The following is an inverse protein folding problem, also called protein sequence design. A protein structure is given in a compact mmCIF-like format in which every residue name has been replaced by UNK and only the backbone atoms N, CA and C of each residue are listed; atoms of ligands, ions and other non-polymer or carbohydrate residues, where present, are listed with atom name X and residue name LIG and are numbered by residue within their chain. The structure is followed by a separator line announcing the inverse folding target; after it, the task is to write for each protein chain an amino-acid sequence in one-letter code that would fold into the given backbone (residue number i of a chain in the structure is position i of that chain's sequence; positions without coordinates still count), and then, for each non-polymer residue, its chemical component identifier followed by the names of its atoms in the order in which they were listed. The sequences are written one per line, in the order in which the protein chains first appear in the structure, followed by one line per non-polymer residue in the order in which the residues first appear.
data_IF_928758893581
#
_entry.id   IF_928758893581
#
_cell.length_a   1.000
_cell.length_b   1.000
_cell.length_c   1.000
_cell.angle_alpha   90.00
_cell.angle_beta   90.00
_cell.angle_gamma   90.00
#
_symmetry.space_group_name_H-M   'P 1'
#
loop_
_entity.id
_entity.type
_entity.pdbx_description
1 polymer ?
#
# COMPACT_ATOMS: atom_id res chain seq x y z
N UNK A 1 18.53 19.91 1.24
CA UNK A 1 18.98 18.62 1.61
C UNK A 1 18.60 17.59 0.83
N UNK A 2 19.53 16.20 0.96
CA UNK A 2 19.58 15.02 0.39
C UNK A 2 19.19 14.58 1.32
N UNK A 3 17.54 13.83 0.50
CA UNK A 3 16.81 12.64 1.54
C UNK A 3 16.18 11.30 0.88
N UNK A 4 16.48 10.68 1.91
CA UNK A 4 15.85 9.60 1.05
C UNK A 4 15.22 8.87 1.89
N UNK A 5 13.91 7.96 0.84
CA UNK A 5 12.56 7.64 1.59
C UNK A 5 12.72 6.23 1.20
N UNK A 6 12.55 5.05 1.84
CA UNK A 6 12.18 3.56 1.89
C UNK A 6 10.95 3.17 1.36
N UNK A 7 10.54 2.52 0.47
CA UNK A 7 9.37 2.06 -0.09
C UNK A 7 8.67 2.78 -0.97
N UNK A 8 7.33 2.44 -1.88
CA UNK A 8 6.73 3.24 -2.62
C UNK A 8 5.17 3.07 -2.63
N UNK A 9 5.38 2.86 -0.99
CA UNK A 9 3.42 3.14 -0.96
C UNK A 9 3.04 4.01 -0.99
N UNK A 10 1.99 4.26 -1.27
CA UNK A 10 1.29 5.84 -1.92
C UNK A 10 1.47 7.23 -0.94
N UNK A 11 1.46 6.74 0.42
CA UNK A 11 1.73 7.55 1.61
C UNK A 11 3.79 8.33 1.69
N UNK A 12 3.93 6.87 1.34
CA UNK A 12 5.76 7.41 0.97
C UNK A 12 6.40 8.03 -0.29
N UNK A 13 4.95 7.77 -1.23
CA UNK A 13 5.21 8.41 -2.65
C UNK A 13 4.86 9.88 -2.73
N UNK A 14 3.96 10.19 -2.07
CA UNK A 14 2.79 11.71 -1.56
C UNK A 14 4.16 12.53 -0.74
N UNK A 15 4.62 11.95 0.18
CA UNK A 15 5.80 11.97 1.28
C UNK A 15 6.91 12.88 0.75
N UNK A 16 7.54 11.75 -0.81
CA UNK A 16 8.20 12.08 -1.51
C UNK A 16 8.28 13.46 -2.47
N UNK A 17 7.17 13.73 -3.28
CA UNK A 17 6.56 14.20 -4.13
C UNK A 17 6.69 15.57 -3.46
N UNK A 18 6.37 15.57 -1.89
CA UNK A 18 5.98 16.79 -1.06
C UNK A 18 7.21 17.55 -0.82
N UNK A 19 8.27 16.04 -0.55
CA UNK A 19 9.52 16.95 0.09
C UNK A 19 10.25 17.49 -1.36
N UNK A 20 10.32 16.67 -2.08
CA UNK A 20 11.42 17.23 -3.56
C UNK A 20 10.53 18.38 -4.31
N UNK A 21 9.83 19.23 -4.00
CA UNK A 21 9.85 20.61 -3.74
C UNK A 21 11.10 21.66 -3.41
N UNK A 22 11.69 21.13 -2.54
CA UNK A 22 12.96 22.01 -1.97
C UNK A 22 14.24 20.90 -1.41
N UNK A 23 13.94 20.02 -2.19
CA UNK A 23 15.24 18.61 -1.53
C UNK A 23 15.65 18.24 -2.73
N UNK A 24 16.53 17.71 -2.83
CA UNK A 24 17.26 16.57 -3.79
C UNK A 24 16.69 14.93 -3.06
N UNK A 25 15.25 14.45 -3.74
CA UNK A 25 14.72 13.46 -2.91
C UNK A 25 15.29 12.36 -4.24
N UNK A 26 15.37 11.33 -2.98
CA UNK A 26 16.08 9.78 -3.10
C UNK A 26 15.32 8.20 -2.71
N UNK A 27 14.69 7.68 -3.62
CA UNK A 27 13.75 6.68 -2.99
C UNK A 27 14.37 5.33 -3.24
N UNK A 28 14.61 4.26 -2.59
CA UNK A 28 14.63 3.40 -2.45
C UNK A 28 13.43 2.81 -2.13
N UNK A 29 13.26 1.16 -3.60
CA UNK A 29 12.08 -0.07 -3.61
C UNK A 29 12.83 -0.95 -3.80
N UNK A 30 12.44 -2.07 -3.38
CA UNK A 30 12.68 -3.31 -3.44
C UNK A 30 12.47 -4.02 -4.48
N UNK A 31 11.21 -3.86 -5.33
CA UNK A 31 10.36 -4.55 -6.29
C UNK A 31 11.07 -3.20 -7.67
N UNK A 32 10.55 -4.14 -8.78
CA UNK A 32 10.36 -3.81 -10.25
C UNK A 32 9.29 -2.74 -9.91
N UNK A 33 8.08 -3.08 -9.45
CA UNK A 33 7.17 -2.59 -9.61
C UNK A 33 6.71 -1.60 -7.92
N UNK A 34 6.08 -0.82 -8.49
CA UNK A 34 5.89 0.35 -7.12
C UNK A 34 4.25 -0.09 -6.31
N UNK A 35 4.33 0.91 -4.96
CA UNK A 35 2.87 0.38 -4.48
C UNK A 35 2.60 -0.75 -3.29
N UNK A 36 3.85 -1.32 -3.58
CA UNK A 36 3.77 -2.08 -2.04
C UNK A 36 2.39 -3.19 -2.14
N UNK A 37 1.78 -2.65 -0.96
CA UNK A 37 0.39 -3.53 -0.64
C UNK A 37 -0.53 -2.62 -1.49
N UNK A 38 -0.75 -1.41 -2.31
CA UNK A 38 -1.44 -0.97 -2.61
C UNK A 38 -1.36 -1.19 -4.42
N UNK A 39 0.44 -2.18 -4.64
CA UNK A 39 0.64 -2.42 -6.33
C UNK A 39 -0.84 -2.59 -7.08
N UNK A 40 -0.45 -2.54 -8.80
CA UNK A 40 -1.08 -2.63 -9.74
C UNK A 40 -0.61 -3.52 -10.84
N UNK A 41 -1.38 -4.28 -11.35
CA UNK A 41 -0.87 -4.54 -12.85
C UNK A 41 -1.51 -4.11 -13.78
N UNK A 42 -0.35 -3.72 -15.14
CA UNK A 42 -1.54 -3.35 -16.67
C UNK A 42 -2.34 -4.55 -16.85
N UNK A 43 -3.46 -4.38 -17.87
CA UNK A 43 -4.25 -5.87 -18.45
C UNK A 43 -4.78 -4.90 -19.29
N UNK A 44 -4.51 -5.30 -20.46
CA UNK A 44 -4.84 -3.94 -21.48
C UNK A 44 -3.84 -2.62 -21.08
N UNK A 45 -5.07 -1.99 -21.63
CA UNK A 45 -4.85 -0.20 -21.23
C UNK A 45 -5.81 0.20 -19.65
N UNK A 46 -5.57 -0.69 -19.01
CA UNK A 46 -6.40 -0.71 -17.29
C UNK A 46 -5.64 -1.55 -16.30
N UNK A 47 -5.52 -0.15 -15.49
CA UNK A 47 -4.64 -0.74 -13.93
C UNK A 47 -5.97 -1.89 -12.88
N UNK A 48 -5.31 -2.72 -12.64
CA UNK A 48 -5.68 -3.62 -11.92
C UNK A 48 -4.73 -3.87 -10.41
N UNK A 49 -6.20 -3.76 -9.77
CA UNK A 49 -5.11 -3.81 -8.16
C UNK A 49 -4.75 -5.70 -7.59
N UNK A 50 -3.94 -5.62 -7.74
CA UNK A 50 -3.37 -7.14 -7.97
C UNK A 50 -3.17 -7.57 -6.18
N UNK A 51 -3.98 -6.43 -4.97
CA UNK A 51 -4.31 -6.53 -3.81
C UNK A 51 -6.03 -5.88 -3.47
N UNK A 52 -6.36 -6.29 -2.04
CA UNK A 52 -7.72 -6.17 -1.64
C UNK A 52 -7.63 -4.41 -0.44
N UNK A 53 -6.27 -3.96 -0.67
CA UNK A 53 -6.38 -3.04 0.33
C UNK A 53 -7.43 -1.61 -0.01
N UNK A 54 -8.26 -0.97 0.54
CA UNK A 54 -8.95 0.26 0.14
C UNK A 54 -8.93 1.05 1.62
N UNK A 55 -9.11 1.97 1.01
CA UNK A 55 -8.80 3.50 1.72
C UNK A 55 -9.82 4.02 2.65
N UNK A 56 -10.20 3.81 3.52
CA UNK A 56 -11.22 4.01 4.32
C UNK A 56 -10.93 4.50 6.23
N UNK A 57 -11.87 5.32 6.40
CA UNK A 57 -11.32 5.53 8.35
C UNK A 57 -11.83 4.64 8.92
N UNK A 58 -11.12 3.95 10.18
CA UNK A 58 -11.20 3.16 10.89
C UNK A 58 -12.21 3.47 12.22
N UNK A 59 -12.40 4.93 12.26
CA UNK A 59 -12.94 5.78 13.67
C UNK A 59 -13.41 6.91 13.33
N UNK A 60 -14.44 7.37 14.12
CA UNK A 60 -15.26 8.86 13.40
C UNK A 60 -13.93 9.84 13.55
N UNK A 61 -13.11 10.09 14.53
CA UNK A 61 -11.97 10.98 14.45
C UNK A 61 -11.17 11.23 12.77
N UNK A 62 -11.02 9.50 12.59
CA UNK A 62 -10.38 10.28 11.01
C UNK A 62 -11.18 10.58 9.79
N UNK A 63 -12.72 10.00 10.13
CA UNK A 63 -13.78 10.47 9.03
C UNK A 63 -13.90 11.70 8.61
N UNK A 64 -13.71 12.30 9.77
CA UNK A 64 -13.89 13.81 10.10
C UNK A 64 -12.64 14.80 8.53
N UNK A 65 -11.55 14.24 8.63
CA UNK A 65 -10.83 14.07 7.54
C UNK A 65 -10.58 13.77 5.93
N UNK A 66 -11.65 12.90 6.00
CA UNK A 66 -11.69 12.77 4.95
C UNK A 66 -11.99 13.21 3.48
N UNK A 67 -13.04 14.35 3.46
CA UNK A 67 -12.84 15.76 2.63
C UNK A 67 -11.83 16.13 1.95
N UNK A 68 -10.81 16.44 3.53
CA UNK A 68 -9.82 16.88 3.35
C UNK A 68 -8.49 16.40 2.18
N UNK A 69 -8.46 14.99 2.85
CA UNK A 69 -8.02 13.87 1.90
C UNK A 69 -7.91 14.04 0.76
N UNK A 70 -9.51 13.90 0.28
CA UNK A 70 -9.84 14.09 -1.06
C UNK A 70 -9.58 15.55 -2.03
N UNK A 71 -9.87 16.49 -1.22
CA UNK A 71 -9.76 17.79 -1.81
C UNK A 71 -8.29 17.45 -2.28
N UNK A 72 -7.13 17.46 -0.88
CA UNK A 72 -5.69 17.20 -1.42
C UNK A 72 -5.42 16.29 -2.66
N UNK A 73 -6.02 15.27 -2.85
CA UNK A 73 -5.64 14.20 -3.49
C UNK A 73 -6.08 14.44 -4.94
N UNK A 74 -7.40 15.28 -5.28
CA UNK A 74 -8.01 15.97 -6.74
C UNK A 74 -6.90 16.72 -6.87
N UNK A 75 -6.85 18.12 -5.95
CA UNK A 75 -6.02 18.78 -6.66
C UNK A 75 -4.40 18.60 -6.57
N UNK A 76 -4.03 17.61 -6.03
CA UNK A 76 -2.38 17.57 -6.15
C UNK A 76 -1.89 16.40 -7.17
N UNK A 77 -2.69 15.12 -7.65
CA UNK A 77 -2.56 14.37 -8.16
C UNK A 77 -3.77 14.15 -9.49
N UNK A 78 -4.59 14.74 -9.71
CA UNK A 78 -5.87 15.05 -10.18
C UNK A 78 -6.39 13.47 -10.44
N UNK A 79 -6.57 12.97 -8.78
CA UNK A 79 -7.06 11.69 -8.60
C UNK A 79 -8.42 11.89 -9.24
N UNK A 80 -8.95 10.88 -10.02
CA UNK A 80 -10.42 10.60 -9.81
C UNK A 80 -10.77 9.62 -8.44
N UNK A 81 -11.40 10.57 -7.63
CA UNK A 81 -12.44 9.96 -6.81
C UNK A 81 -13.70 9.61 -6.88
N UNK A 82 -14.70 8.97 -6.43
CA UNK A 82 -16.08 8.99 -6.68
C UNK A 82 -16.76 8.04 -5.48
N UNK A 83 -17.93 8.16 -4.87
CA UNK A 83 -18.26 7.90 -4.01
C UNK A 83 -18.98 6.52 -4.31
N UNK A 84 -18.76 5.29 -3.23
CA UNK A 84 -18.65 3.95 -3.53
C UNK A 84 -20.57 3.68 -3.22
N UNK A 85 -21.18 3.27 -3.99
CA UNK A 85 -22.91 3.15 -4.20
C UNK A 85 -23.03 1.78 -4.01
N UNK A 86 -21.67 1.04 -3.78
CA UNK A 86 -21.92 -0.90 -3.60
C UNK A 86 -21.92 -1.10 -2.01
N UNK A 87 -22.18 -2.63 -1.93
CA UNK A 87 -21.77 -3.21 -0.46
C UNK A 87 -20.30 -2.82 -0.41
N UNK A 88 -20.40 -2.63 0.69
CA UNK A 88 -19.27 -2.44 1.82
C UNK A 88 -19.59 -3.14 3.25
N UNK A 89 -18.55 -4.74 3.42
CA UNK A 89 -18.66 -5.04 4.65
C UNK A 89 -17.17 -5.12 5.30
N UNK A 90 -17.22 -4.92 6.78
CA UNK A 90 -15.69 -4.84 7.27
C UNK A 90 -16.54 -5.78 8.33
N UNK A 91 -15.57 -6.35 9.19
CA UNK A 91 -14.96 -6.62 10.61
C UNK A 91 -14.96 -5.87 11.62
N UNK A 92 -14.67 -4.75 11.06
CA UNK A 92 -14.41 -3.48 11.97
C UNK A 92 -15.80 -3.27 12.66
N UNK A 93 -15.40 -2.85 14.34
CA UNK A 93 -16.16 -1.91 15.01
C UNK A 93 -16.88 -0.78 14.03
N UNK A 94 -15.91 -0.02 13.71
CA UNK A 94 -16.47 1.56 13.46
C UNK A 94 -16.90 0.81 11.73
N UNK A 95 -18.09 1.60 11.17
CA UNK A 95 -18.44 1.52 9.99
C UNK A 95 -18.65 2.85 9.71
N UNK A 96 -17.17 3.12 8.55
CA UNK A 96 -18.02 4.74 7.77
C UNK A 96 -19.19 4.79 6.96
N UNK A 97 -19.64 6.45 7.12
CA UNK A 97 -20.70 6.24 5.93
C UNK A 97 -20.58 6.95 5.08
N UNK A 98 -19.24 7.24 4.73
CA UNK A 98 -18.69 7.56 3.35
C UNK A 98 -17.46 7.05 2.89
N UNK A 99 -17.83 6.34 2.15
CA UNK A 99 -17.01 5.49 1.66
C UNK A 99 -16.08 5.95 -0.17
N UNK A 100 -15.14 5.68 -0.70
CA UNK A 100 -14.77 6.45 -1.79
C UNK A 100 -14.20 5.57 -2.36
N UNK A 101 -13.47 5.37 -3.51
CA UNK A 101 -13.14 5.08 -4.26
C UNK A 101 -12.37 5.64 -5.10
N UNK A 102 -11.02 5.44 -4.70
CA UNK A 102 -9.69 6.01 -5.20
C UNK A 102 -8.57 5.38 -6.29
N UNK A 103 -8.84 6.30 -7.39
CA UNK A 103 -7.73 5.90 -8.48
C UNK A 103 -6.41 6.52 -8.20
N UNK A 104 -5.78 5.48 -7.23
CA UNK A 104 -4.02 5.68 -6.75
C UNK A 104 -3.14 5.51 -7.45
N UNK A 105 -3.58 4.58 -8.65
CA UNK A 105 -2.28 4.56 -10.19
C UNK A 105 -1.64 5.86 -10.17
N UNK A 106 -2.74 6.84 -10.45
CA UNK A 106 -2.10 8.38 -10.63
C UNK A 106 -1.51 8.54 -9.80
N UNK A 107 -1.25 8.70 -8.46
CA UNK A 107 0.13 8.86 -7.91
C UNK A 107 1.45 8.60 -8.37
N UNK A 108 1.09 7.00 -9.08
CA UNK A 108 2.83 6.92 -9.70
C UNK A 108 2.80 7.17 -10.99
N UNK A 109 1.92 7.69 -11.32
CA UNK A 109 2.04 8.15 -12.70
C UNK A 109 2.06 9.71 -12.50
N UNK A 110 2.35 10.54 -11.49
CA UNK A 110 2.47 11.78 -11.13
C UNK A 110 3.98 11.92 -10.79
N UNK A 111 4.56 10.82 -9.88
CA UNK A 111 6.25 10.44 -9.19
C UNK A 111 6.87 10.31 -10.60
N UNK A 112 6.34 9.32 -11.58
CA UNK A 112 7.17 9.40 -12.86
C UNK A 112 7.90 10.67 -13.69
N UNK A 113 6.52 11.78 -13.42
CA UNK A 113 7.22 13.09 -13.51
C UNK A 113 7.81 14.15 -13.21
N UNK A 114 8.03 13.49 -12.03
CA UNK A 114 8.84 14.25 -11.08
C UNK A 114 10.29 13.90 -11.31
N UNK A 115 11.17 14.64 -10.89
CA UNK A 115 12.83 14.71 -10.48
C UNK A 115 13.11 14.37 -9.39
N UNK A 116 12.69 12.70 -9.42
CA UNK A 116 12.94 12.16 -7.84
C UNK A 116 14.07 11.03 -8.31
N UNK A 117 15.00 10.39 -7.81
CA UNK A 117 15.94 9.48 -8.06
C UNK A 117 14.91 8.58 -7.46
N UNK A 118 14.85 7.10 -7.89
CA UNK A 118 14.62 5.83 -7.72
C UNK A 118 15.72 4.67 -8.01
N UNK A 119 15.94 3.65 -6.68
CA UNK A 119 16.99 3.20 -7.06
C UNK A 119 16.27 2.00 -6.24
N UNK A 120 16.50 0.57 -7.17
CA UNK A 120 15.29 -0.16 -7.35
C UNK A 120 16.68 -1.24 -6.27
N UNK A 121 17.15 -1.06 -4.85
CA UNK A 121 17.73 -1.93 -4.38
C UNK A 121 16.75 -1.82 -2.51
N UNK A 122 17.16 -3.52 -2.29
CA UNK A 122 16.84 -3.33 -0.84
C UNK A 122 17.66 -2.66 -0.04
N UNK A 123 17.08 -2.05 1.04
CA UNK A 123 17.59 -1.60 2.13
C UNK A 123 17.68 -2.57 3.17
N UNK A 124 19.30 -2.66 3.17
CA UNK A 124 19.62 -3.79 4.05
C UNK A 124 20.08 -2.81 5.52
N UNK A 125 21.06 -2.27 5.39
CA UNK A 125 21.66 -0.88 6.68
C UNK A 125 21.19 0.54 6.58
N UNK A 126 21.38 0.73 7.85
CA UNK A 126 20.55 1.99 8.10
C UNK A 126 22.16 2.52 8.91
N UNK A 127 22.69 3.31 8.76
CA UNK A 127 23.53 3.99 9.54
C UNK A 127 23.76 5.61 9.96
N UNK A 128 23.58 6.11 11.09
CA UNK A 128 23.96 7.28 11.47
C UNK A 128 25.27 7.99 11.83
N UNK A 129 25.99 8.66 10.89
CA UNK A 129 27.43 9.00 12.20
C UNK A 129 27.65 10.48 11.09
N UNK A 130 28.49 11.40 12.42
CA UNK A 130 28.53 12.44 11.42
C UNK A 130 27.32 13.85 11.32
N UNK A 131 26.41 13.87 11.54
CA UNK A 131 25.21 13.88 10.95
C UNK A 131 24.55 13.75 9.93
N UNK A 132 25.25 12.65 8.98
CA UNK A 132 25.20 12.16 8.15
C UNK A 132 24.42 10.57 7.69
N UNK A 133 23.81 10.42 6.86
CA UNK A 133 22.90 8.87 7.43
C UNK A 133 23.62 8.47 5.63
N UNK A 134 23.79 6.87 5.95
CA UNK A 134 24.32 6.29 5.05
C UNK A 134 23.31 4.90 5.01
N UNK A 135 22.58 4.78 3.79
CA UNK A 135 22.21 3.81 2.92
C UNK A 135 22.43 2.96 2.10
N UNK A 136 23.00 1.69 2.48
CA UNK A 136 24.01 1.20 1.43
C UNK A 136 25.08 1.59 0.83
N UNK A 137 25.80 2.31 1.70
CA UNK A 137 26.59 2.96 1.07
C UNK A 137 26.53 4.48 0.29
N UNK A 138 25.08 4.89 0.11
CA UNK A 138 24.73 6.27 -0.14
C UNK A 138 24.66 7.17 0.76
N UNK A 139 25.26 8.42 0.97
CA UNK A 139 25.21 9.57 1.33
C UNK A 139 23.84 10.20 1.65
N UNK A 140 23.40 10.53 2.68
CA UNK A 140 21.77 11.46 2.69
C UNK A 140 21.96 12.65 4.18
N UNK A 141 21.43 13.38 3.80
CA UNK A 141 20.94 14.27 5.28
C UNK A 141 19.92 13.85 6.44
N UNK A 142 19.16 12.93 5.56
CA UNK A 142 18.00 12.21 6.34
C UNK A 142 17.31 11.08 6.05
N UNK A 143 17.19 10.21 6.32
CA UNK A 143 16.05 9.18 6.35
C UNK A 143 14.65 9.04 6.65
N UNK A 144 13.52 8.79 5.28
CA UNK A 144 12.62 8.55 6.01
C UNK A 144 12.14 7.33 5.61
N UNK A 145 11.61 6.32 6.90
CA UNK A 145 11.26 4.75 6.77
C UNK A 145 9.78 4.38 7.35
N UNK A 146 9.29 3.54 6.24
CA UNK A 146 8.12 3.13 6.81
C UNK A 146 7.62 2.06 7.75
N UNK A 147 6.52 1.94 8.66
CA UNK A 147 6.39 1.12 9.63
C UNK A 147 6.62 -0.32 9.94
N UNK A 148 6.62 -1.22 8.56
CA UNK A 148 6.71 -2.29 7.79
C UNK A 148 7.58 -2.49 6.96
N UNK A 149 8.93 -1.46 7.04
CA UNK A 149 10.19 -2.11 6.16
C UNK A 149 11.23 -2.79 7.16
N UNK A 150 11.64 -4.08 5.76
CA UNK A 150 12.71 -5.13 6.50
C UNK A 150 13.97 -4.96 7.35
N UNK A 151 14.02 -3.75 8.10
CA UNK A 151 15.08 -3.40 9.00
C UNK A 151 15.20 -3.95 10.48
N UNK A 152 16.32 -4.64 10.26
CA UNK A 152 16.94 -5.79 11.58
C UNK A 152 18.08 -4.96 12.74
N UNK A 153 18.20 -3.85 11.90
CA UNK A 153 19.62 -3.27 13.04
C UNK A 153 19.63 -1.40 11.80
N UNK A 154 19.85 -0.46 13.19
CA UNK A 154 20.20 0.45 12.87
C UNK A 154 21.49 0.68 13.75
N UNK A 155 22.85 1.21 13.66
CA UNK A 155 23.77 1.68 13.74
C UNK A 155 23.71 3.69 14.56
N UNK A 156 23.37 4.47 15.36
CA UNK A 156 23.71 5.74 15.26
C UNK A 156 24.47 6.04 16.24
N UNK A 157 25.76 6.60 15.74
CA UNK A 157 26.85 6.06 16.20
C UNK A 157 27.49 5.58 16.36
N UNK A 158 28.09 5.04 17.64
CA UNK A 158 28.34 4.05 18.42
C UNK A 158 27.20 2.77 19.06
N UNK A 159 26.16 3.09 18.97
CA UNK A 159 25.37 2.67 19.36
C UNK A 159 24.52 1.56 18.12
N UNK A 160 24.00 0.31 18.62
CA UNK A 160 23.33 -0.27 17.76
C UNK A 160 21.81 -0.54 18.44
N UNK A 161 20.99 -0.42 17.18
CA UNK A 161 19.18 -0.76 17.58
C UNK A 161 18.50 -2.13 16.70
N UNK A 162 18.55 -2.98 17.77
CA UNK A 162 17.76 -3.96 16.91
C UNK A 162 15.89 -4.39 16.85
N UNK A 163 15.73 -4.53 15.71
CA UNK A 163 14.31 -4.95 15.52
C UNK A 163 13.69 -6.05 15.00
N UNK A 164 12.91 -6.76 15.75
CA UNK A 164 11.81 -7.64 15.01
C UNK A 164 11.18 -7.50 14.07
N UNK A 165 10.83 -7.98 13.22
CA UNK A 165 9.38 -8.53 12.43
C UNK A 165 9.47 -10.03 12.01
N UNK A 166 7.99 -10.04 11.91
CA UNK A 166 7.30 -11.16 11.28
C UNK A 166 7.42 -10.98 9.54
N UNK A 167 8.21 -12.02 8.73
CA UNK A 167 8.07 -12.05 7.59
C UNK A 167 6.47 -12.72 7.00
N UNK A 168 5.54 -12.02 6.48
CA UNK A 168 4.01 -12.54 6.19
C UNK A 168 3.83 -12.42 4.49
N UNK A 169 3.57 -13.69 4.13
CA UNK A 169 3.50 -13.49 2.56
C UNK A 169 1.72 -13.65 2.64
N UNK A 170 1.12 -12.91 1.43
CA UNK A 170 -0.16 -12.30 1.52
C UNK A 170 0.04 -12.90 0.25
N UNK A 171 -1.69 -13.91 -0.25
CA UNK A 171 -1.38 -14.62 -1.83
C UNK A 171 -2.75 -13.72 -2.01
N UNK A 172 -3.08 -13.16 -3.23
CA UNK A 172 -4.00 -12.86 -3.63
C UNK A 172 -4.47 -13.38 -5.10
N UNK A 173 -5.78 -13.96 -5.28
CA UNK A 173 -6.14 -14.58 -6.22
C UNK A 173 -6.95 -12.70 -7.20
N UNK A 174 -6.66 -12.70 -8.30
CA UNK A 174 -7.07 -11.95 -9.86
C UNK A 174 -7.70 -12.60 -10.44
N UNK A 175 -8.85 -12.33 -10.80
CA UNK A 175 -9.78 -12.43 -12.04
C UNK A 175 -10.03 -11.57 -12.56
N UNK A 176 -10.25 -11.70 -14.31
CA UNK A 176 -10.78 -11.12 -15.14
C UNK A 176 -12.06 -12.28 -15.56
N UNK A 177 -13.29 -11.55 -16.20
CA UNK A 177 -13.99 -11.89 -16.61
C UNK A 177 -15.34 -11.11 -17.52
N UNK A 178 -15.57 -11.38 -18.55
CA UNK A 178 -16.79 -10.96 -19.75
C UNK A 178 -17.96 -10.94 -19.09
N UNK A 179 -18.42 -12.16 -18.26
CA UNK A 179 -19.77 -12.32 -17.82
C UNK A 179 -19.55 -12.00 -16.23
N UNK A 180 -20.75 -11.38 -15.60
CA UNK A 180 -21.02 -11.49 -14.35
C UNK A 180 -20.93 -12.90 -13.80
N UNK A 181 -20.16 -12.84 -12.57
CA UNK A 181 -20.18 -14.37 -11.91
C UNK A 181 -20.72 -14.13 -10.26
N UNK A 182 -20.83 -13.18 -9.86
CA UNK A 182 -20.90 -12.53 -8.24
C UNK A 182 -21.52 -11.05 -8.72
N UNK A 183 -22.56 -10.97 -7.87
CA UNK A 183 -23.35 -9.75 -7.38
C UNK A 183 -22.46 -8.76 -7.08
N UNK A 184 -22.51 -7.46 -7.55
CA UNK A 184 -21.34 -6.82 -7.62
C UNK A 184 -21.35 -6.21 -5.55
N UNK A 185 -19.96 -5.98 -5.37
CA UNK A 185 -19.65 -5.35 -4.27
C UNK A 185 -18.36 -4.40 -4.36
N UNK A 186 -17.95 -3.48 -3.58
CA UNK A 186 -17.34 -3.17 -3.08
C UNK A 186 -15.73 -3.67 -2.49
N UNK A 187 -16.06 -3.85 -1.36
CA UNK A 187 -14.99 -4.63 -0.34
C UNK A 187 -16.07 -5.28 0.52
N UNK A 188 -15.28 -6.86 0.89
CA UNK A 188 -15.95 -7.61 1.85
C UNK A 188 -14.93 -8.52 2.46
N UNK A 189 -15.25 -8.12 4.12
CA UNK A 189 -14.16 -9.55 4.90
C UNK A 189 -14.86 -10.04 4.88
N UNK A 190 -14.39 -11.23 5.04
CA UNK A 190 -14.94 -12.80 5.45
C UNK A 190 -15.97 -13.34 4.06
N UNK A 191 -15.56 -12.63 3.05
CA UNK A 191 -15.87 -12.97 1.96
C UNK A 191 -16.75 -14.46 1.81
N UNK A 192 -15.57 -15.73 1.76
CA UNK A 192 -16.06 -16.84 1.92
C UNK A 192 -15.52 -17.21 2.86
N UNK A 193 -15.29 -18.90 2.64
CA UNK A 193 -14.52 -20.20 3.51
C UNK A 193 -13.04 -20.19 2.66
N UNK A 194 -12.83 -19.54 1.86
CA UNK A 194 -11.72 -19.45 0.97
C UNK A 194 -10.41 -18.09 1.12
N UNK A 195 -11.30 -17.00 0.85
CA UNK A 195 -10.83 -15.44 0.88
C UNK A 195 -11.24 -14.95 2.12
N UNK A 196 -10.10 -14.23 2.84
CA UNK A 196 -10.33 -13.37 3.54
C UNK A 196 -11.31 -12.32 3.43
N UNK A 197 -10.82 -11.74 2.22
CA UNK A 197 -11.28 -10.16 1.71
C UNK A 197 -11.70 -10.40 0.24
N UNK A 198 -12.17 -9.60 -0.16
CA UNK A 198 -12.47 -9.59 -1.85
C UNK A 198 -12.76 -7.67 -2.11
N UNK A 199 -12.55 -7.90 -3.68
CA UNK A 199 -13.14 -6.39 -4.30
C UNK A 199 -13.84 -7.07 -5.59
N UNK A 200 -14.90 -6.77 -6.14
CA UNK A 200 -15.30 -7.09 -7.25
C UNK A 200 -15.77 -5.64 -7.61
N UNK A 201 -14.98 -5.44 -8.87
CA UNK A 201 -15.67 -3.90 -9.61
C UNK A 201 -15.96 -4.18 -11.46
N UNK A 202 -16.38 -3.46 -11.45
CA UNK A 202 -16.95 -3.90 -13.14
C UNK A 202 -16.57 -2.14 -14.09
N UNK A 203 -15.36 -2.51 -15.20
CA UNK A 203 -15.27 -1.37 -15.53
C UNK A 203 -15.16 -1.95 -16.93
N UNK A 204 -15.83 -1.03 -17.88
CA UNK A 204 -16.64 -1.08 -19.11
C UNK A 204 -17.60 -2.63 -19.06
N UNK A 205 -17.17 -3.23 -20.10
CA UNK A 205 -17.46 -5.18 -20.07
C UNK A 205 -17.06 -6.07 -19.70
N UNK A 206 -16.03 -5.67 -18.31
CA UNK A 206 -15.56 -6.43 -17.70
C UNK A 206 -15.42 -6.55 -16.11
N UNK A 207 -15.32 -7.91 -15.63
CA UNK A 207 -15.66 -8.25 -14.36
C UNK A 207 -14.67 -8.24 -13.46
N UNK A 208 -13.64 -7.50 -12.88
CA UNK A 208 -12.20 -7.45 -12.06
C UNK A 208 -12.61 -7.29 -10.89
N UNK A 209 -11.78 -9.29 -10.10
CA UNK A 209 -12.09 -9.72 -8.93
C UNK A 209 -10.74 -9.33 -8.74
N UNK A 210 -10.64 -9.50 -7.09
CA UNK A 210 -9.26 -9.62 -6.51
C UNK A 210 -9.91 -10.14 -5.08
N UNK A 211 -9.06 -11.11 -4.74
CA UNK A 211 -9.15 -11.46 -3.23
C UNK A 211 -7.99 -11.93 -2.79
N UNK A 212 -7.89 -11.67 -1.09
CA UNK A 212 -6.95 -12.72 -0.49
C UNK A 212 -7.19 -13.94 -0.34
N UNK A 213 -6.20 -14.83 -0.21
CA UNK A 213 -6.90 -16.13 -0.15
C UNK A 213 -6.16 -16.01 1.55
N UNK A 214 -6.54 -16.85 2.47
CA UNK A 214 -6.74 -17.67 3.57
C UNK A 214 -5.93 -18.64 3.68
N UNK A 215 -5.10 -18.23 5.03
CA UNK A 215 -3.54 -18.76 4.92
C UNK A 215 -3.57 -20.49 4.96
N UNK A 216 -4.45 -21.11 5.75
CA UNK A 216 -5.17 -22.40 5.00
C UNK A 216 -5.22 -22.63 3.53
N UNK A 217 -5.71 -22.22 2.65
CA UNK A 217 -5.60 -22.57 1.63
C UNK A 217 -4.47 -22.12 0.30
N UNK A 218 -4.12 -21.57 0.94
CA UNK A 218 -2.88 -20.70 0.10
C UNK A 218 -1.66 -21.71 -0.72
N UNK A 219 -1.88 -23.18 -0.20
CA UNK A 219 -1.25 -23.94 -1.35
C UNK A 219 -1.86 -24.31 -2.64
N UNK A 220 -3.45 -23.83 -3.02
CA UNK A 220 -4.15 -24.00 -3.61
C UNK A 220 -3.57 -23.37 -5.10
N UNK A 221 -3.65 -24.14 -6.20
CA UNK A 221 -4.30 -23.10 -6.88
C UNK A 221 -5.25 -22.08 -7.59
N UNK A 222 -4.45 -21.48 -8.71
CA UNK A 222 -5.89 -19.98 -9.06
C UNK A 222 -7.26 -21.20 -9.37
N UNK A 223 -6.86 -21.89 -10.64
CA UNK A 223 -8.11 -23.09 -11.21
C UNK A 223 -8.83 -23.89 -9.37
N UNK A 224 -8.20 -24.30 -9.12
CA UNK A 224 -8.88 -25.03 -7.73
C UNK A 224 -9.77 -23.81 -7.01
N UNK A 225 -8.89 -22.77 -6.27
CA UNK A 225 -9.99 -21.87 -5.84
C UNK A 225 -10.96 -21.51 -6.62
N UNK A 226 -10.92 -21.13 -7.96
CA UNK A 226 -12.03 -20.80 -8.53
C UNK A 226 -13.17 -21.93 -8.29
N UNK A 227 -13.05 -23.07 -8.62
CA UNK A 227 -13.62 -24.51 -8.60
C UNK A 227 -14.42 -24.59 -6.99
N UNK A 228 -13.18 -24.75 -5.90
CA UNK A 228 -13.59 -24.31 -4.59
C UNK A 228 -14.83 -23.66 -4.50
N UNK A 229 -14.96 -22.51 -4.89
CA UNK A 229 -15.32 -21.50 -4.73
C UNK A 229 -17.07 -20.79 -5.46
N UNK A 230 -17.08 -22.09 -6.03
CA UNK A 230 -18.54 -21.83 -6.55
C UNK A 230 -18.42 -20.91 -7.80
N UNK A 231 -17.52 -20.55 -8.47
CA UNK A 231 -17.94 -19.05 -8.98
C UNK A 231 -19.07 -19.28 -10.08
N UNK A 232 -19.15 -20.30 -10.83
CA UNK A 232 -20.00 -20.97 -12.11
C UNK A 232 -19.18 -20.25 -13.18
N UNK A 233 -17.90 -19.83 -13.41
CA UNK A 233 -17.14 -18.97 -14.76
C UNK A 233 -16.72 -20.12 -15.84
N UNK A 234 -17.43 -19.71 -16.73
CA UNK A 234 -17.59 -20.73 -17.90
C UNK A 234 -16.03 -20.24 -18.33
N UNK A 235 -15.32 -21.23 -18.89
CA UNK A 235 -13.91 -21.10 -19.33
C UNK A 235 -13.99 -19.95 -20.78
N UNK A 236 -14.77 -20.06 -21.20
CA UNK A 236 -14.86 -19.11 -22.56
C UNK A 236 -15.00 -17.52 -22.03
N UNK A 237 -15.66 -17.15 -20.73
CA UNK A 237 -15.59 -15.87 -20.14
C UNK A 237 -14.06 -15.55 -19.46
N UNK A 238 -13.53 -16.27 -19.05
CA UNK A 238 -12.65 -16.08 -18.02
C UNK A 238 -11.16 -15.63 -18.71
N UNK A 239 -11.20 -14.29 -18.78
CA UNK A 239 -10.02 -13.58 -19.46
C UNK A 239 -8.68 -13.88 -18.77
N UNK A 240 -8.53 -14.17 -17.57
CA UNK A 240 -7.19 -13.86 -16.60
C UNK A 240 -7.75 -14.67 -15.36
N UNK A 241 -6.60 -15.33 -15.02
CA UNK A 241 -6.78 -15.99 -13.36
C UNK A 241 -4.96 -15.94 -13.09
N UNK A 242 -5.19 -15.13 -12.13
CA UNK A 242 -3.54 -15.43 -11.73
C UNK A 242 -3.33 -14.92 -10.13
N UNK A 243 -2.57 -15.71 -9.74
CA UNK A 243 -1.85 -15.45 -8.12
C UNK A 243 -1.31 -14.84 -8.24
N UNK A 244 -1.09 -13.64 -7.06
CA UNK A 244 -0.47 -12.62 -6.66
C UNK A 244 0.35 -12.76 -5.23
N UNK A 245 2.00 -12.44 -5.20
CA UNK A 245 2.31 -12.42 -4.19
C UNK A 245 2.62 -11.29 -3.41
N UNK A 246 2.46 -10.94 -2.21
CA UNK A 246 3.21 -9.77 -1.43
C UNK A 246 3.82 -9.90 0.13
N UNK A 247 5.11 -9.90 0.24
CA UNK A 247 5.73 -10.09 1.48
C UNK A 247 5.63 -9.04 1.98
N UNK A 248 5.03 -8.71 3.31
CA UNK A 248 4.97 -7.80 4.02
C UNK A 248 5.80 -8.39 5.42
N UNK A 249 6.55 -7.01 6.21
CA UNK A 249 7.68 -7.14 7.45
C UNK A 249 6.49 -6.65 7.99
N UNK A 250 5.90 -7.46 9.01
CA UNK A 250 4.77 -7.30 10.02
C UNK A 250 5.35 -7.15 11.14
N UNK A 251 4.48 -6.18 11.83
CA UNK A 251 5.44 -5.77 13.84
C UNK A 251 3.74 -5.37 14.26
N UNK A 252 4.46 -6.13 15.32
CA UNK A 252 3.04 -5.79 16.42
C UNK A 252 3.07 -4.23 17.32
N UNK A 253 2.08 -4.08 17.66
CA UNK A 253 2.01 -2.71 18.38
C UNK A 253 3.57 -2.38 19.22
N UNK A 254 4.21 -3.44 19.83
CA UNK A 254 5.32 -2.75 20.38
C UNK A 254 6.84 -2.86 19.99
N UNK A 255 6.51 -4.05 19.00
CA UNK A 255 7.78 -3.71 18.16
C UNK A 255 7.50 -2.32 17.22
N UNK A 256 6.33 -2.01 16.77
CA UNK A 256 5.73 -0.15 16.02
C UNK A 256 6.59 0.44 17.31
N UNK A 257 6.42 0.30 18.62
CA UNK A 257 6.76 1.60 19.29
C UNK A 257 8.14 1.37 19.21
N UNK A 258 8.64 0.64 19.53
CA UNK A 258 10.58 0.07 19.60
C UNK A 258 10.77 0.62 18.31
N UNK A 259 10.04 0.77 17.20
CA UNK A 259 10.67 1.24 15.59
C UNK A 259 10.89 3.22 15.74
N UNK A 260 9.39 3.33 16.33
CA UNK A 260 9.48 4.68 16.47
C UNK A 260 9.84 5.65 17.36
N UNK A 261 10.98 4.26 18.15
CA UNK A 261 11.48 5.20 19.54
C UNK A 261 12.60 6.36 18.26
N UNK A 262 13.17 5.64 17.27
CA UNK A 262 14.36 6.06 15.88
C UNK A 262 13.51 7.90 15.76
N UNK A 263 12.77 8.12 15.97
CA UNK A 263 11.98 9.58 15.75
C UNK A 263 12.93 10.46 16.64
N UNK A 264 13.34 10.14 17.96
CA UNK A 264 14.20 10.76 18.86
C UNK A 264 15.48 11.55 18.38
N UNK A 265 16.06 10.65 16.95
CA UNK A 265 17.36 11.54 16.50
C UNK A 265 16.51 12.07 14.95
N UNK A 266 16.56 13.64 14.91
CA UNK A 266 16.52 14.01 14.04
C UNK A 266 16.92 13.76 12.44
N UNK A 267 18.05 12.86 12.23
CA UNK A 267 18.25 12.65 10.96
C UNK A 267 17.11 10.99 10.29
N UNK A 268 16.70 10.69 11.00
CA UNK A 268 15.75 9.75 10.62
C UNK A 268 14.03 9.96 11.21
N UNK A 269 13.13 9.39 10.44
CA UNK A 269 11.71 9.39 10.70
C UNK A 269 11.36 8.28 10.39
N UNK A 270 10.47 7.43 11.19
CA UNK A 270 9.57 6.24 11.02
C UNK A 270 8.40 6.85 10.53
N UNK A 271 8.01 7.00 9.22
CA UNK A 271 6.30 7.26 9.14
C UNK A 271 5.82 6.11 9.70
N UNK A 272 4.56 6.28 10.09
CA UNK A 272 3.71 5.27 10.31
C UNK A 272 2.81 4.53 8.59
N UNK A 273 3.07 3.59 8.32
CA UNK A 273 2.38 3.38 7.51
C UNK A 273 1.19 2.17 7.51
N UNK A 274 0.61 1.89 8.63
CA UNK A 274 -0.03 1.27 9.30
C UNK A 274 -2.00 1.07 8.48
N UNK A 275 -1.88 2.97 8.57
CA UNK A 275 -3.41 3.04 7.71
C UNK A 275 -3.43 4.10 7.01
N UNK A 276 -3.59 4.79 6.09
CA UNK A 276 -3.58 5.54 5.11
C UNK A 276 -4.18 6.77 5.47
N UNK A 277 -5.22 6.56 6.17
CA UNK A 277 -6.22 8.22 6.57
C UNK A 277 -5.02 8.85 8.18
N UNK A 278 -4.56 7.63 8.75
CA UNK A 278 -4.12 8.16 10.21
C UNK A 278 -2.51 8.41 9.67
N UNK A 279 -2.18 8.01 8.52
CA UNK A 279 -0.80 8.32 8.02
C UNK A 279 -0.78 10.14 7.70
N UNK A 280 -1.92 10.07 6.10
CA UNK A 280 -1.61 11.21 5.94
C UNK A 280 -2.08 12.40 6.81
N UNK A 281 -2.81 12.54 8.15
CA UNK A 281 -3.20 13.08 9.19
C UNK A 281 -2.01 13.56 9.51
N UNK A 282 -1.56 13.03 10.31
CA UNK A 282 -0.22 12.94 10.54
C UNK A 282 0.81 13.62 9.94
N UNK A 283 0.51 13.12 8.57
CA UNK A 283 2.10 14.02 7.77
C UNK A 283 1.44 15.18 7.43
N UNK A 284 0.29 16.05 8.09
CA UNK A 284 -0.04 17.40 7.98
C UNK A 284 -0.34 17.68 6.45
N UNK A 285 -0.77 16.90 5.71
CA UNK A 285 -0.86 17.65 3.90
C UNK A 285 -1.63 18.21 4.00
N UNK A 286 -1.57 19.78 3.43
CA UNK A 286 -2.23 20.94 2.67
C UNK A 286 -2.40 20.93 1.20
N UNK A 287 -3.82 21.19 1.06
CA UNK A 287 -4.30 21.61 -0.06
C UNK A 287 -4.26 22.97 -0.47
N UNK A 288 -2.76 23.48 -0.29
CA UNK A 288 -1.97 24.71 -0.67
C UNK A 288 -2.65 24.93 -2.66
#
# INVERSE_FOLDING_TARGET
MKIVIVGTSPIMIILAIALSKKNKVTLFEKRKNFGGAWSFFKYKSMYIHNKTNVIVPTKKSEEKHIKNIIKYLKKKFNLKIRRNKKIYKTVSKYKPKNIFIYDIHKIYDHLKKCNIKIINKNVTNISISKKKVFINNFEFDKVFIPTFIALKKVKIDKNFYYFNFKKIISKHLVLISKKKFLKEFYYMENFNNYFDRALLKRRKSLYLFTARIKKRFKHFKHKELIKLSNFGIEKKNLLLSKIFKYENCYRDDSQIKKLNNLNKFKKIKVVDTTQFVSSFKKLKFKAN
#
